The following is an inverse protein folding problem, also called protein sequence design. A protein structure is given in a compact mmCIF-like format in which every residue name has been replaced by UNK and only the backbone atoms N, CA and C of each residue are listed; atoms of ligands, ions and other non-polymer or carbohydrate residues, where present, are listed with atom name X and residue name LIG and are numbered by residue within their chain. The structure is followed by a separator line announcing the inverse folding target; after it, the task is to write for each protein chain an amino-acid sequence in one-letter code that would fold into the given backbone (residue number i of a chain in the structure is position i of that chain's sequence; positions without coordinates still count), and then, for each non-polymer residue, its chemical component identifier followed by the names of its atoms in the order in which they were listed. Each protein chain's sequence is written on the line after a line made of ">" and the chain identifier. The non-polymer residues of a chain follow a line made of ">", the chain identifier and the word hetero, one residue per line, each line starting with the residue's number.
data_IF_743337529072
#
_entry.id   IF_743337529072
#
_cell.length_a   1.000
_cell.length_b   1.000
_cell.length_c   1.000
_cell.angle_alpha   90.00
_cell.angle_beta   90.00
_cell.angle_gamma   90.00
#
_symmetry.space_group_name_H-M   'P 1'
#
loop_
_entity.id
_entity.type
_entity.pdbx_description
1 polymer ?
#
# COMPACT_ATOMS: atom_id res chain seq x y z
N UNK A 1 -2.88 -3.49 25.33
CA UNK A 1 -3.75 -2.86 25.21
C UNK A 1 -4.27 -3.77 23.16
N UNK A 2 -5.01 -3.71 23.03
CA UNK A 2 -5.69 -4.45 22.13
C UNK A 2 -5.79 -3.30 20.67
N UNK A 3 -5.41 -3.46 19.61
CA UNK A 3 -5.66 -2.84 18.14
C UNK A 3 -7.10 -2.83 18.09
N UNK A 4 -7.53 -2.05 17.17
CA UNK A 4 -8.91 -2.57 16.75
C UNK A 4 -8.65 -3.06 15.65
N UNK A 5 -9.80 -3.96 14.68
CA UNK A 5 -9.25 -4.08 13.55
C UNK A 5 -9.53 -2.81 11.95
N UNK A 6 -10.80 -2.02 12.69
CA UNK A 6 -10.21 -0.26 11.91
C UNK A 6 -9.32 -0.15 11.95
N UNK A 7 -8.88 0.34 12.97
CA UNK A 7 -6.75 0.77 12.92
C UNK A 7 -5.96 0.03 12.08
N UNK A 8 -5.88 -0.94 12.61
CA UNK A 8 -5.09 -1.92 11.84
C UNK A 8 -5.38 -2.02 10.25
N UNK A 9 -6.46 -1.87 10.02
CA UNK A 9 -7.01 -2.13 8.30
C UNK A 9 -6.81 -1.00 7.84
N UNK A 10 -6.68 -0.03 9.00
CA UNK A 10 -6.38 1.80 8.07
C UNK A 10 -4.98 2.20 8.07
N UNK A 11 -3.83 1.09 8.71
CA UNK A 11 -3.13 1.36 8.64
C UNK A 11 -2.07 0.62 7.98
N UNK A 12 -2.48 -0.65 7.24
CA UNK A 12 -2.58 -1.34 6.35
C UNK A 12 -2.54 -0.82 4.81
N UNK A 13 -3.96 0.15 4.80
CA UNK A 13 -4.05 0.67 3.87
C UNK A 13 -2.70 1.68 3.35
N UNK A 14 -2.29 2.83 4.10
CA UNK A 14 -1.70 3.80 4.58
C UNK A 14 -0.26 3.55 4.03
N UNK A 15 0.04 2.16 4.87
CA UNK A 15 1.79 1.69 4.47
C UNK A 15 1.43 0.88 2.93
N UNK A 16 0.68 0.35 2.55
CA UNK A 16 0.89 -0.09 0.92
C UNK A 16 1.03 0.77 0.39
N UNK A 17 -0.07 2.06 0.77
CA UNK A 17 -0.26 3.14 -0.25
C UNK A 17 1.36 3.80 -0.65
N UNK A 18 1.68 3.69 0.57
CA UNK A 18 3.14 4.38 0.89
C UNK A 18 4.31 3.72 -0.03
N UNK A 19 4.55 2.46 0.27
CA UNK A 19 5.47 1.41 -0.14
C UNK A 19 5.26 1.67 -1.98
N UNK A 20 3.90 1.89 -2.11
CA UNK A 20 3.73 2.08 -3.73
C UNK A 20 4.52 3.45 -4.48
N UNK A 21 4.05 4.49 -3.19
CA UNK A 21 4.61 5.80 -3.93
C UNK A 21 5.74 6.23 -3.71
N UNK A 22 6.25 5.34 -3.14
CA UNK A 22 7.56 5.41 -2.96
C UNK A 22 8.45 4.71 -4.08
N UNK A 23 7.75 4.20 -4.31
CA UNK A 23 8.63 2.92 -5.46
C UNK A 23 9.40 2.02 -4.62
N UNK A 24 8.92 1.24 -3.30
CA UNK A 24 9.33 0.63 -2.88
C UNK A 24 9.18 -0.90 -2.76
N UNK A 25 7.70 -0.90 -3.27
CA UNK A 25 7.30 -1.89 -3.35
C UNK A 25 5.74 -1.62 -4.57
N UNK A 26 6.07 -1.51 -5.80
CA UNK A 26 4.68 -1.83 -7.00
C UNK A 26 4.20 -2.59 -7.37
N UNK A 27 4.29 -3.82 -6.97
CA UNK A 27 3.47 -5.02 -7.59
C UNK A 27 2.91 -6.36 -5.97
N UNK A 28 2.04 -6.80 -6.05
CA UNK A 28 1.26 -7.49 -5.24
C UNK A 28 2.30 -8.43 -4.97
N UNK A 29 3.51 -9.25 -5.49
CA UNK A 29 4.58 -9.91 -5.13
C UNK A 29 5.45 -9.56 -4.40
N UNK A 30 5.95 -7.69 -4.97
CA UNK A 30 6.72 -6.75 -3.93
C UNK A 30 5.96 -6.70 -2.64
N UNK A 31 5.06 -6.25 -2.54
CA UNK A 31 4.14 -6.10 -1.65
C UNK A 31 3.96 -7.10 -0.68
N UNK A 32 4.34 -8.66 -0.96
CA UNK A 32 4.11 -9.68 -0.79
C UNK A 32 5.27 -9.94 0.35
N UNK A 33 6.26 -9.73 -0.73
CA UNK A 33 7.81 -9.44 -0.30
C UNK A 33 8.59 -8.85 0.92
N UNK A 34 7.51 -7.48 0.89
CA UNK A 34 8.07 -6.49 2.05
C UNK A 34 7.36 -6.85 3.67
N UNK A 35 6.44 -7.28 3.59
CA UNK A 35 5.12 -7.10 4.47
C UNK A 35 4.96 -8.52 4.87
N UNK A 36 5.50 -9.65 4.32
CA UNK A 36 4.87 -11.18 4.80
C UNK A 36 3.37 -11.03 4.49
N UNK A 37 2.57 -10.27 4.30
CA UNK A 37 1.05 -10.30 3.88
C UNK A 37 0.94 -11.27 2.74
N UNK A 38 -0.38 -12.16 3.11
CA UNK A 38 -0.83 -13.16 1.90
C UNK A 38 -1.22 -12.59 0.50
N UNK A 39 -1.49 -12.87 -0.55
CA UNK A 39 -1.15 -12.27 -1.87
C UNK A 39 -2.65 -11.85 -1.15
N UNK A 40 -4.39 -12.45 -1.19
CA UNK A 40 -5.35 -11.80 -1.36
C UNK A 40 -5.47 -11.03 -0.56
N UNK A 41 -4.68 -10.65 0.80
CA UNK A 41 -4.73 -9.65 1.33
C UNK A 41 -3.99 -8.83 1.04
N UNK A 42 -2.76 -8.69 -0.15
CA UNK A 42 -2.48 -7.56 -0.86
C UNK A 42 -3.47 -7.06 -1.77
N UNK A 43 -4.02 -7.63 -2.24
CA UNK A 43 -5.27 -7.87 -3.44
C UNK A 43 -6.47 -6.60 -2.73
N UNK A 44 -6.42 -7.23 -1.88
CA UNK A 44 -7.76 -6.52 -1.11
C UNK A 44 -7.18 -5.08 -0.51
N UNK A 45 -6.21 -5.37 -0.07
CA UNK A 45 -6.00 -4.11 0.40
C UNK A 45 -5.72 -2.88 -0.95
N UNK A 46 -5.34 -3.48 -1.72
CA UNK A 46 -5.13 -2.04 -3.29
C UNK A 46 -6.75 -2.01 -3.42
N UNK A 47 -7.45 -2.58 -3.54
CA UNK A 47 -8.96 -2.41 -3.90
C UNK A 47 -9.38 -1.82 -3.04
N UNK A 48 -9.02 -1.65 -1.85
CA UNK A 48 -9.75 -0.90 -0.41
C UNK A 48 -8.82 0.89 -0.82
N UNK A 49 -8.08 0.87 -1.63
CA UNK A 49 -7.44 2.68 -1.46
C UNK A 49 -8.56 3.31 -2.16
N UNK A 50 -9.21 3.00 -2.87
CA UNK A 50 -10.63 3.52 -3.65
C UNK A 50 -11.13 4.21 -2.16
N UNK A 51 -11.82 3.40 -1.60
CA UNK A 51 -12.74 3.90 -0.59
C UNK A 51 -12.13 5.01 0.62
N UNK A 52 -10.34 5.44 0.47
CA UNK A 52 -10.09 6.40 1.05
C UNK A 52 -10.21 7.44 0.04
N UNK A 53 -10.35 7.56 -0.92
CA UNK A 53 -10.15 8.96 -2.30
C UNK A 53 -8.45 8.49 -2.60
N UNK A 54 -7.68 7.59 -2.44
CA UNK A 54 -6.61 7.01 -2.82
C UNK A 54 -6.77 6.78 -4.65
N UNK A 55 -6.45 7.75 -5.50
CA UNK A 55 -6.01 7.43 -6.97
C UNK A 55 -5.15 6.19 -7.36
N UNK A 56 -4.88 5.19 -7.13
CA UNK A 56 -3.78 4.15 -7.04
C UNK A 56 -4.26 3.18 -8.26
N UNK A 57 -3.65 2.89 -9.34
CA UNK A 57 -3.71 2.62 -10.77
C UNK A 57 -2.53 1.34 -11.14
N UNK A 58 -2.64 0.94 -11.48
CA UNK A 58 -2.11 -0.46 -12.27
C UNK A 58 -1.56 0.24 -13.56
N UNK A 59 -0.36 0.39 -13.95
CA UNK A 59 0.03 1.28 -15.26
C UNK A 59 0.73 -0.11 -16.15
N UNK A 60 1.14 -0.17 -17.28
CA UNK A 60 2.02 -1.21 -17.93
C UNK A 60 2.93 0.00 -19.32
N UNK A 61 4.01 -0.45 -19.13
CA UNK A 61 4.51 0.05 -20.07
C UNK A 61 4.62 -0.51 -21.61
N UNK A 62 4.24 0.67 -22.59
CA UNK A 62 4.43 -0.06 -23.92
C UNK A 62 5.18 -0.57 -24.53
N UNK A 63 5.01 -1.69 -25.15
CA UNK A 63 6.23 -2.86 -25.54
C UNK A 63 6.47 -4.15 -24.94
N UNK A 64 6.23 -3.77 -23.15
CA UNK A 64 7.07 -4.75 -23.10
C UNK A 64 6.25 -6.71 -22.95
N UNK A 65 6.65 -7.27 -22.88
CA UNK A 65 6.43 -8.77 -23.72
C UNK A 65 5.95 -9.28 -22.29
N UNK A 66 6.44 -9.13 -20.94
CA UNK A 66 5.89 -10.19 -20.15
C UNK A 66 4.90 -9.20 -18.62
N UNK A 67 4.00 -8.34 -19.83
CA UNK A 67 2.84 -7.75 -18.98
C UNK A 67 3.57 -6.82 -17.75
N UNK A 68 4.76 -6.20 -17.28
CA UNK A 68 5.38 -5.48 -16.77
C UNK A 68 4.91 -4.79 -16.42
N UNK A 69 4.24 -4.45 -15.22
CA UNK A 69 3.76 -3.13 -14.75
C UNK A 69 3.68 -2.53 -13.24
N UNK A 70 3.37 -1.54 -12.95
CA UNK A 70 3.38 -1.16 -12.03
C UNK A 70 2.11 -0.20 -11.12
N UNK A 71 2.09 -0.78 -9.72
CA UNK A 71 1.07 0.17 -9.39
C UNK A 71 1.51 1.25 -8.91
N UNK A 72 0.94 2.73 -9.07
CA UNK A 72 1.05 4.38 -8.84
C UNK A 72 0.38 4.93 -8.10
N UNK A 73 0.42 5.83 -7.18
CA UNK A 73 -0.14 6.66 -6.48
C UNK A 73 -0.23 8.01 -7.18
N UNK A 74 -1.50 8.27 -8.17
CA UNK A 74 -1.75 9.76 -8.59
C UNK A 74 -2.77 10.95 -8.04
N UNK A 75 -3.15 10.21 -6.74
CA UNK A 75 -3.37 11.43 -5.68
C UNK A 75 -3.65 10.66 -4.37
N UNK A 76 -3.41 11.29 -3.24
CA UNK A 76 -3.39 10.60 -1.63
C UNK A 76 -4.90 11.41 -1.08
N UNK A 77 -5.80 12.11 -1.94
CA UNK A 77 -6.98 12.25 -1.77
C UNK A 77 -7.10 13.07 -0.28
N UNK A 78 -7.59 12.58 1.05
CA UNK A 78 -7.62 13.59 1.63
C UNK A 78 -6.84 12.96 2.77
N UNK A 79 -5.96 11.86 2.23
CA UNK A 79 -4.51 11.57 2.82
C UNK A 79 -3.65 12.54 3.20
N UNK A 80 -2.95 12.79 4.36
CA UNK A 80 -1.75 13.70 4.68
C UNK A 80 -0.76 12.31 4.31
N UNK A 81 0.42 11.75 3.00
CA UNK A 81 1.62 11.58 2.57
C UNK A 81 2.42 12.03 4.08
N UNK A 82 2.49 13.07 4.42
CA UNK A 82 3.62 13.67 5.65
C UNK A 82 3.45 12.73 6.55
N UNK A 83 1.90 13.13 7.39
CA UNK A 83 1.99 12.83 8.41
C UNK A 83 2.41 10.65 8.40
N UNK A 84 2.37 9.83 7.28
CA UNK A 84 2.48 8.59 6.72
C UNK A 84 4.21 8.75 7.39
N UNK A 85 4.50 9.29 6.51
CA UNK A 85 5.85 9.20 6.95
C UNK A 85 7.07 9.19 8.25
N UNK A 86 5.71 10.86 8.60
CA UNK A 86 6.57 11.22 10.27
C UNK A 86 6.27 9.90 11.12
N UNK A 87 5.13 8.63 10.88
CA UNK A 87 4.39 7.67 11.72
C UNK A 87 4.77 6.36 11.43
N UNK A 88 5.92 6.54 10.16
CA UNK A 88 6.26 5.21 9.63
C UNK A 88 6.34 4.05 10.74
N UNK A 89 7.59 4.24 11.72
CA UNK A 89 7.66 3.42 12.73
C UNK A 89 6.83 3.17 13.58
N UNK A 90 5.87 3.77 13.71
CA UNK A 90 3.99 3.41 14.31
C UNK A 90 3.50 2.53 13.61
N UNK A 91 3.37 3.08 12.37
CA UNK A 91 2.43 1.82 11.61
C UNK A 91 3.29 0.40 11.43
N UNK A 92 4.38 0.29 11.17
CA UNK A 92 4.98 -0.88 11.10
C UNK A 92 5.13 -1.73 12.28
N UNK A 93 4.95 -1.02 13.51
CA UNK A 93 4.56 -1.41 14.86
C UNK A 93 3.98 -2.26 14.95
N UNK A 94 2.41 -1.28 15.07
CA UNK A 94 1.39 -1.71 14.73
C UNK A 94 0.61 -2.91 14.09
N UNK A 95 1.67 -2.99 13.02
CA UNK A 95 1.02 -4.15 11.83
C UNK A 95 2.43 -5.28 11.90
N UNK A 96 3.03 -5.34 12.86
CA UNK A 96 3.85 -6.27 12.90
C UNK A 96 4.86 -6.28 11.76
N UNK A 97 5.27 -5.16 10.80
CA UNK A 97 5.79 -5.51 9.71
C UNK A 97 7.56 -5.22 9.64
N UNK A 98 7.99 -5.97 8.87
CA UNK A 98 9.82 -5.58 9.46
C UNK A 98 10.27 -4.10 8.75
#
# INVERSE_FOLDING_TARGET
>A
MTISKTKSSFYRRLYVAWLIDTGAATSVPALMAATGMPRRTAQDTLAALADLDIDCRFTQEDGERHNAGQYRIYDWGAIDQQWIERNLAQLKSVLGYP
#
